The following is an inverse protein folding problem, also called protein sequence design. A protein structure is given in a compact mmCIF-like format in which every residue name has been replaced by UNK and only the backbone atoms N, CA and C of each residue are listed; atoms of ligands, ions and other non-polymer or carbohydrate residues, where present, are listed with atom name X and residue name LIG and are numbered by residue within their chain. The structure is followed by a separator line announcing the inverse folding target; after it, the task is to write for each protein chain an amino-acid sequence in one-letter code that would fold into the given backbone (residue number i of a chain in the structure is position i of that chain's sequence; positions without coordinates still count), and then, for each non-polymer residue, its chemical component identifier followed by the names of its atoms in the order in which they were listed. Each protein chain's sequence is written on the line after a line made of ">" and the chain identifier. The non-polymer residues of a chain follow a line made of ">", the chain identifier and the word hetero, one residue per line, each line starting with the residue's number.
data_IF_132533291005
#
_entry.id   IF_132533291005
#
_cell.length_a   1.000
_cell.length_b   1.000
_cell.length_c   1.000
_cell.angle_alpha   90.00
_cell.angle_beta   90.00
_cell.angle_gamma   90.00
#
_symmetry.space_group_name_H-M   'P 1'
#
loop_
_entity.id
_entity.type
_entity.pdbx_description
1 polymer ?
#
# COMPACT_ATOMS: atom_id res chain seq x y z
N UNK A 1 -13.17 22.20 -13.27
CA UNK A 1 -13.71 22.78 -12.71
C UNK A 1 -13.81 23.11 -10.69
N UNK A 2 -13.35 21.78 -10.92
CA UNK A 2 -13.12 21.26 -9.47
C UNK A 2 -11.82 21.58 -8.20
N UNK A 3 -10.88 22.27 -8.80
CA UNK A 3 -9.73 22.82 -8.37
C UNK A 3 -9.04 21.69 -7.77
N UNK A 4 -8.53 21.72 -6.39
CA UNK A 4 -8.33 20.67 -5.62
C UNK A 4 -8.65 19.32 -5.23
N UNK A 5 -10.46 19.09 -5.16
CA UNK A 5 -11.04 18.12 -4.62
C UNK A 5 -10.60 17.24 -6.23
N UNK A 6 -10.53 18.33 -7.49
CA UNK A 6 -10.98 17.50 -8.65
C UNK A 6 -9.52 17.01 -8.89
N UNK A 7 -8.18 17.64 -8.05
CA UNK A 7 -6.87 16.58 -8.35
C UNK A 7 -7.18 15.61 -7.46
N UNK A 8 -7.63 15.86 -5.91
CA UNK A 8 -7.82 14.19 -5.08
C UNK A 8 -8.86 13.04 -6.05
N UNK A 9 -9.77 13.87 -6.65
CA UNK A 9 -10.87 12.46 -7.26
C UNK A 9 -9.86 11.85 -8.33
N UNK A 10 -8.59 12.61 -9.31
CA UNK A 10 -7.60 12.06 -9.96
C UNK A 10 -6.60 11.03 -9.40
N UNK A 11 -6.70 11.46 -8.53
CA UNK A 11 -5.55 10.55 -7.74
C UNK A 11 -6.08 9.30 -7.26
N UNK A 12 -6.95 9.59 -6.56
CA UNK A 12 -8.13 8.40 -6.13
C UNK A 12 -8.43 7.68 -7.39
N UNK A 13 -8.75 7.67 -8.29
CA UNK A 13 -9.14 7.16 -9.69
C UNK A 13 -7.34 6.40 -9.80
N UNK A 14 -6.18 6.85 -10.03
CA UNK A 14 -5.05 6.18 -10.33
C UNK A 14 -4.57 5.18 -9.10
N UNK A 15 -5.39 5.29 -7.38
CA UNK A 15 -4.93 4.29 -6.80
C UNK A 15 -5.71 3.32 -6.55
N UNK A 16 -7.32 3.48 -7.21
CA UNK A 16 -8.20 2.08 -7.57
C UNK A 16 -7.39 1.46 -8.62
N UNK A 17 -6.93 2.03 -9.39
CA UNK A 17 -6.25 1.66 -10.62
C UNK A 17 -5.54 0.46 -10.32
N UNK A 18 -4.52 0.90 -9.46
CA UNK A 18 -3.47 0.15 -9.13
C UNK A 18 -3.95 -1.28 -8.20
N UNK A 19 -5.22 -0.87 -7.65
CA UNK A 19 -6.16 -1.93 -7.01
C UNK A 19 -6.56 -2.90 -8.13
N UNK A 20 -7.03 -2.87 -8.84
CA UNK A 20 -7.53 -3.60 -9.91
C UNK A 20 -6.10 -4.41 -10.33
N UNK A 21 -4.92 -3.49 -10.72
CA UNK A 21 -3.90 -3.97 -11.26
C UNK A 21 -3.28 -5.79 -10.24
N UNK A 22 -3.22 -4.86 -9.36
CA UNK A 22 -2.86 -6.00 -8.16
C UNK A 22 -4.13 -7.22 -7.40
N UNK A 23 -5.25 -6.70 -7.89
CA UNK A 23 -6.49 -8.15 -7.88
C UNK A 23 -6.86 -8.71 -8.58
N UNK A 24 -6.92 -8.64 -10.16
CA UNK A 24 -7.03 -8.95 -10.96
C UNK A 24 -6.39 -8.47 -12.73
N UNK A 25 -4.26 -8.51 -12.67
CA UNK A 25 -4.06 -8.19 -13.55
C UNK A 25 -4.59 -8.47 -14.55
N UNK A 26 -5.37 -9.16 -14.85
CA UNK A 26 -5.75 -9.26 -16.39
C UNK A 26 -6.82 -8.64 -16.84
N UNK A 27 -7.34 -7.39 -16.12
CA UNK A 27 -7.95 -6.36 -16.45
C UNK A 27 -7.54 -4.94 -16.87
N UNK A 28 -5.98 -4.77 -16.32
CA UNK A 28 -5.49 -3.48 -16.77
C UNK A 28 -3.91 -3.69 -17.19
N UNK A 29 -4.41 -3.13 -18.40
CA UNK A 29 -2.91 -3.74 -19.24
C UNK A 29 -1.70 -2.65 -19.17
N UNK A 30 -0.17 -2.68 -19.93
CA UNK A 30 0.34 -1.55 -19.96
C UNK A 30 0.28 -0.73 -20.91
N UNK A 31 -0.75 -0.28 -21.53
CA UNK A 31 -1.72 0.84 -22.25
C UNK A 31 -2.27 1.70 -21.72
N UNK A 32 -3.28 0.91 -20.44
CA UNK A 32 -4.06 1.33 -19.61
C UNK A 32 -2.94 2.40 -18.90
N UNK A 33 -2.20 1.95 -18.10
CA UNK A 33 -1.06 2.89 -17.31
C UNK A 33 -0.10 3.87 -18.08
N UNK A 34 -0.18 3.79 -20.06
CA UNK A 34 0.55 4.28 -20.27
C UNK A 34 -0.64 5.54 -21.20
N UNK A 35 -1.23 5.04 -20.96
CA UNK A 35 -2.45 6.24 -21.15
C UNK A 35 -2.56 7.32 -20.25
N UNK A 36 -2.96 7.24 -18.72
CA UNK A 36 -2.71 7.45 -17.55
C UNK A 36 -1.81 8.06 -17.65
N UNK A 37 -0.51 7.98 -17.87
CA UNK A 37 0.95 8.77 -18.02
C UNK A 37 0.91 9.99 -19.40
N UNK A 38 0.65 9.50 -20.30
CA UNK A 38 0.26 10.71 -21.25
C UNK A 38 -0.65 11.46 -21.19
N UNK A 39 -1.67 11.47 -20.16
CA UNK A 39 -2.82 12.96 -19.75
C UNK A 39 -2.38 13.31 -18.58
N UNK A 40 -1.76 12.41 -17.86
CA UNK A 40 -1.42 13.54 -16.49
C UNK A 40 -0.27 13.88 -15.64
N UNK A 41 1.07 12.89 -16.40
CA UNK A 41 1.96 13.64 -16.94
C UNK A 41 2.91 14.12 -18.10
N UNK A 42 2.75 13.85 -19.00
CA UNK A 42 3.31 13.81 -20.03
C UNK A 42 2.45 15.26 -20.86
N UNK A 43 1.12 15.44 -20.74
CA UNK A 43 0.54 16.72 -21.20
C UNK A 43 1.38 18.34 -20.21
N UNK A 44 1.30 18.88 -21.37
CA UNK A 44 2.15 20.20 -20.34
C UNK A 44 0.86 20.37 -19.58
N UNK A 45 -0.14 20.70 -20.17
CA UNK A 45 -1.91 21.33 -19.53
C UNK A 45 -2.14 20.71 -18.49
N UNK A 46 -1.99 19.34 -18.34
CA UNK A 46 -2.38 18.98 -17.13
C UNK A 46 -1.41 19.14 -15.97
N UNK A 47 0.15 18.78 -16.08
CA UNK A 47 1.11 19.34 -15.50
C UNK A 47 1.15 20.88 -14.77
N UNK A 48 0.93 21.97 -15.49
CA UNK A 48 0.55 23.14 -15.40
C UNK A 48 -0.81 22.85 -14.45
N UNK A 49 -1.65 22.47 -14.64
CA UNK A 49 -2.99 22.51 -13.80
C UNK A 49 -3.06 21.83 -12.49
N UNK A 50 -2.26 20.84 -12.35
CA UNK A 50 -1.49 20.01 -10.95
C UNK A 50 -1.20 20.94 -10.29
N UNK A 51 -0.30 21.70 -10.81
CA UNK A 51 0.85 22.67 -10.02
C UNK A 51 0.00 23.83 -9.48
N UNK A 52 -1.27 24.18 -10.34
CA UNK A 52 -1.55 25.12 -10.08
C UNK A 52 -2.51 24.73 -8.72
N UNK A 53 -3.35 23.72 -9.15
CA UNK A 53 -4.49 23.39 -8.42
C UNK A 53 -3.97 22.49 -6.94
N UNK A 54 -3.54 21.41 -7.13
CA UNK A 54 -3.31 20.41 -6.06
C UNK A 54 -1.67 19.68 -6.35
N UNK A 55 -0.22 20.32 -6.18
CA UNK A 55 0.89 19.76 -6.15
C UNK A 55 0.88 18.09 -5.69
N UNK A 56 -0.01 18.18 -4.09
CA UNK A 56 0.03 16.63 -2.83
C UNK A 56 -0.60 15.75 -3.96
N UNK A 57 -1.94 15.56 -5.18
CA UNK A 57 -2.25 14.59 -5.65
C UNK A 57 -1.06 14.71 -6.89
N UNK A 58 -0.49 15.45 -7.48
CA UNK A 58 -0.11 14.78 -8.89
C UNK A 58 1.23 13.76 -8.36
N UNK A 59 1.79 14.49 -6.77
CA UNK A 59 2.94 13.39 -6.70
C UNK A 59 2.34 12.03 -6.03
N UNK A 60 1.08 11.95 -5.40
CA UNK A 60 0.42 10.19 -5.30
C UNK A 60 0.19 10.00 -6.62
N UNK A 61 -0.21 11.06 -7.85
CA UNK A 61 -0.63 10.29 -9.16
C UNK A 61 1.03 9.54 -9.63
N UNK A 62 2.33 10.13 -9.48
CA UNK A 62 3.25 10.25 -10.06
C UNK A 62 4.42 8.97 -9.41
N UNK A 63 3.71 9.24 -8.16
CA UNK A 63 4.14 7.58 -7.15
C UNK A 63 3.53 6.56 -7.55
N UNK A 64 2.28 6.75 -7.77
CA UNK A 64 1.88 5.78 -7.69
C UNK A 64 2.12 5.01 -9.16
N UNK A 65 1.71 5.61 -10.47
CA UNK A 65 2.53 4.85 -11.51
C UNK A 65 3.81 4.74 -11.34
N UNK A 66 5.17 5.03 -10.48
CA UNK A 66 6.62 4.59 -10.05
C UNK A 66 6.49 3.40 -9.51
N UNK A 67 4.95 3.23 -8.17
CA UNK A 67 5.23 2.12 -7.93
C UNK A 67 5.08 0.72 -9.23
N UNK A 68 3.70 1.23 -9.94
CA UNK A 68 3.26 -0.02 -11.03
C UNK A 68 4.45 -0.64 -11.77
N UNK A 69 5.20 0.60 -12.02
CA UNK A 69 6.46 0.29 -12.35
C UNK A 69 7.94 -0.80 -11.89
N UNK A 70 7.87 -0.38 -10.52
CA UNK A 70 8.70 -1.19 -9.79
C UNK A 70 8.45 -2.38 -9.23
N UNK A 71 7.14 -2.79 -9.74
CA UNK A 71 6.47 -4.22 -9.21
C UNK A 71 6.26 -4.89 -10.47
N UNK A 72 6.58 -4.47 -11.52
CA UNK A 72 6.88 -5.19 -12.94
C UNK A 72 5.19 -5.31 -13.36
N UNK A 73 4.68 -4.01 -12.80
CA UNK A 73 2.70 -4.24 -13.54
C UNK A 73 2.88 -3.18 -14.69
N UNK A 74 3.66 -2.14 -14.79
CA UNK A 74 3.69 -1.34 -16.06
C UNK A 74 5.60 -1.49 -16.76
N UNK A 75 5.41 -1.80 -17.80
CA UNK A 75 6.71 -2.19 -18.50
C UNK A 75 6.70 -0.88 -19.60
N UNK A 76 7.12 0.52 -19.27
CA UNK A 76 7.18 1.83 -20.24
C UNK A 76 8.77 1.75 -20.65
N UNK A 77 8.70 2.40 -21.48
CA UNK A 77 10.48 2.79 -21.80
C UNK A 77 11.09 3.43 -20.89
N UNK A 78 12.41 3.71 -21.14
CA UNK A 78 13.56 4.12 -19.90
C UNK A 78 13.43 5.00 -20.10
N UNK A 79 13.07 6.08 -21.20
CA UNK A 79 12.69 7.44 -21.25
C UNK A 79 11.47 7.88 -20.23
N UNK A 80 10.39 7.17 -20.55
CA UNK A 80 8.93 7.37 -19.58
C UNK A 80 9.54 7.08 -18.03
N UNK A 81 10.46 6.29 -17.84
CA UNK A 81 10.12 6.00 -16.51
C UNK A 81 11.21 7.20 -15.78
N UNK A 82 12.68 7.72 -16.54
CA UNK A 82 13.10 8.90 -15.90
C UNK A 82 12.93 9.95 -15.74
N UNK A 83 11.67 10.49 -16.46
CA UNK A 83 10.65 11.45 -17.28
C UNK A 83 9.76 11.60 -15.87
N UNK A 84 8.80 10.82 -15.94
CA UNK A 84 8.19 9.91 -14.49
C UNK A 84 8.34 10.61 -13.41
N UNK A 85 9.71 9.46 -12.96
CA UNK A 85 10.79 10.12 -11.49
C UNK A 85 11.41 11.54 -11.65
N UNK A 86 11.53 12.40 -13.01
CA UNK A 86 12.13 13.40 -12.43
C UNK A 86 10.85 14.21 -12.06
N UNK A 87 9.84 14.35 -12.68
CA UNK A 87 8.61 14.75 -12.35
C UNK A 87 7.88 15.16 -11.14
N UNK A 88 8.55 13.49 -10.58
CA UNK A 88 7.77 13.12 -9.00
C UNK A 88 9.00 14.29 -8.38
N UNK A 89 10.21 13.75 -8.39
CA UNK A 89 11.28 14.47 -7.79
C UNK A 89 11.27 15.79 -7.85
N UNK A 90 11.13 16.40 -8.93
CA UNK A 90 10.87 18.09 -8.87
C UNK A 90 9.28 18.71 -8.38
N UNK A 91 8.64 18.17 -8.57
CA UNK A 91 7.30 18.04 -7.34
C UNK A 91 7.75 17.97 -6.20
N UNK A 92 8.15 17.37 -5.53
CA UNK A 92 8.76 17.14 -3.93
C UNK A 92 9.51 18.50 -3.58
N UNK A 93 11.04 18.46 -4.33
CA UNK A 93 11.34 19.64 -4.40
C UNK A 93 10.71 21.13 -4.49
N UNK A 94 10.36 21.07 -5.00
CA UNK A 94 9.37 22.26 -5.80
C UNK A 94 7.70 22.84 -4.20
N UNK A 95 7.43 21.65 -4.31
CA UNK A 95 6.09 21.87 -3.14
C UNK A 95 6.42 21.29 -1.66
N UNK A 96 7.70 20.52 -1.24
CA UNK A 96 7.92 19.63 -0.31
C UNK A 96 7.08 18.25 -0.39
N UNK A 97 7.12 17.32 0.46
CA UNK A 97 6.84 16.02 0.41
C UNK A 97 5.27 16.01 0.83
N UNK A 98 4.61 15.49 -0.60
CA UNK A 98 2.82 15.00 -0.21
C UNK A 98 2.77 13.91 0.71
N UNK A 99 2.44 13.99 2.12
CA UNK A 99 2.37 12.50 3.36
C UNK A 99 1.28 11.84 2.71
N UNK A 100 0.85 11.17 2.14
CA UNK A 100 -0.25 9.61 2.18
C UNK A 100 0.45 8.73 2.61
N UNK A 101 -0.79 7.48 2.07
CA UNK A 101 -0.11 6.40 2.63
C UNK A 101 0.72 5.78 1.76
N UNK A 102 0.98 5.97 0.92
CA UNK A 102 1.81 5.57 0.28
C UNK A 102 3.62 6.24 -0.65
N UNK A 103 3.77 7.71 -0.51
CA UNK A 103 4.85 8.80 -0.73
C UNK A 103 5.55 8.53 0.17
N UNK A 104 5.74 9.70 1.38
CA UNK A 104 7.26 10.14 2.09
C UNK A 104 7.28 9.43 3.39
N UNK A 105 6.58 7.97 3.31
CA UNK A 105 6.83 6.93 3.96
C UNK A 105 7.28 5.39 3.60
N UNK A 106 7.25 5.63 2.41
CA UNK A 106 7.54 4.49 1.69
C UNK A 106 9.00 5.09 0.89
N UNK A 107 10.39 3.98 1.97
CA UNK A 107 11.87 4.15 1.55
C UNK A 107 11.91 3.15 0.29
N UNK A 108 11.06 1.79 -0.14
CA UNK A 108 11.20 1.68 -1.18
C UNK A 108 11.07 2.25 -2.77
N UNK A 109 10.11 2.84 -2.66
CA UNK A 109 9.85 4.23 -3.37
C UNK A 109 11.17 5.32 -3.46
N UNK A 110 11.42 5.73 -2.65
CA UNK A 110 12.57 6.69 -2.56
C UNK A 110 13.57 6.14 -2.97
N UNK A 111 14.18 4.71 -2.81
CA UNK A 111 15.36 3.95 -3.35
C UNK A 111 15.11 3.97 -4.74
N UNK A 112 13.95 3.30 -5.07
CA UNK A 112 13.53 3.30 -6.95
C UNK A 112 13.80 4.36 -7.57
N UNK A 113 13.26 5.65 -7.13
CA UNK A 113 13.37 7.04 -7.57
C UNK A 113 15.04 7.81 -7.71
N UNK A 114 15.15 7.67 -6.59
CA UNK A 114 16.99 8.07 -6.11
C UNK A 114 17.82 7.27 -7.31
N UNK A 115 17.61 6.02 -7.16
CA UNK A 115 18.17 4.79 -8.64
C UNK A 115 18.25 5.63 -10.00
N UNK A 116 16.84 6.14 -10.36
CA UNK A 116 16.83 6.87 -11.84
C UNK A 116 17.29 8.15 -12.14
N UNK A 117 17.00 8.89 -11.04
CA UNK A 117 17.39 10.44 -11.60
C UNK A 117 17.87 11.38 -10.08
N UNK A 118 18.04 12.15 -10.32
CA UNK A 118 18.99 12.69 -9.10
C UNK A 118 18.10 14.49 -9.02
N UNK A 119 17.22 15.51 -8.51
CA UNK A 119 16.90 16.51 -9.05
C UNK A 119 17.21 17.19 -7.34
N UNK A 120 17.91 18.45 -7.19
CA UNK A 120 18.27 19.09 -6.11
C UNK A 120 17.64 19.09 -5.27
N UNK A 121 17.43 18.91 -3.77
CA UNK A 121 16.10 19.26 -3.18
C UNK A 121 15.51 18.44 -2.40
N UNK A 122 15.01 17.27 -3.69
CA UNK A 122 14.28 16.02 -3.11
C UNK A 122 14.65 15.25 -2.10
N UNK A 123 15.73 14.85 -1.89
CA UNK A 123 16.47 13.73 -0.97
C UNK A 123 16.21 14.97 0.74
N UNK A 124 16.62 16.27 0.71
CA UNK A 124 16.04 16.97 1.95
C UNK A 124 14.86 16.98 1.92
N UNK A 125 13.89 17.20 1.14
CA UNK A 125 12.66 17.23 1.54
C UNK A 125 12.30 16.25 2.12
N UNK A 126 12.46 15.06 1.97
CA UNK A 126 12.58 13.76 2.31
C UNK A 126 12.77 13.12 3.32
N UNK A 127 14.57 13.47 3.68
CA UNK A 127 14.38 13.51 5.37
C UNK A 127 14.25 14.34 6.19
N UNK A 128 14.05 15.26 5.69
CA UNK A 128 12.84 16.30 6.40
C UNK A 128 11.10 15.98 7.10
N UNK A 129 10.37 15.42 6.16
CA UNK A 129 9.57 14.30 6.17
C UNK A 129 9.42 13.61 6.86
N UNK A 130 10.31 12.92 6.79
CA UNK A 130 10.51 11.32 7.67
C UNK A 130 11.40 11.32 9.19
N UNK A 131 11.99 12.44 9.71
CA UNK A 131 12.79 12.15 10.50
C UNK A 131 11.68 13.35 11.73
N UNK A 132 10.77 13.44 11.18
CA UNK A 132 9.74 14.05 11.91
C UNK A 132 9.27 13.09 13.25
N UNK A 133 9.15 12.20 12.38
CA UNK A 133 8.27 10.80 13.10
C UNK A 133 8.97 10.04 14.29
N UNK A 134 10.16 10.00 15.01
CA UNK A 134 11.03 9.15 15.45
C UNK A 134 11.27 10.37 16.78
N UNK A 135 10.70 11.43 16.63
CA UNK A 135 10.72 12.21 18.05
C UNK A 135 9.07 12.57 18.39
N UNK A 136 7.72 12.07 18.03
CA UNK A 136 6.68 12.26 18.61
C UNK A 136 6.07 10.84 19.42
N UNK A 137 6.98 10.37 20.07
CA UNK A 137 6.17 9.47 21.29
C UNK A 137 6.40 10.17 22.47
N UNK A 138 5.92 10.93 22.93
CA UNK A 138 5.58 11.49 24.17
C UNK A 138 4.19 12.28 23.75
N UNK A 139 3.03 11.82 24.84
CA UNK A 139 1.79 11.85 24.95
C UNK A 139 1.47 12.98 24.73
N UNK A 140 0.66 13.87 23.92
CA UNK A 140 -0.42 14.57 24.14
C UNK A 140 -1.35 14.65 23.26
N UNK A 141 -2.62 14.29 23.63
CA UNK A 141 -3.72 14.48 22.76
C UNK A 141 -4.52 15.79 22.49
N UNK A 142 -4.27 15.65 20.53
CA UNK A 142 -4.85 16.95 19.64
C UNK A 142 -4.72 16.24 18.54
N UNK A 143 -6.51 16.16 18.22
CA UNK A 143 -6.37 16.44 16.99
C UNK A 143 -6.39 16.63 15.68
N UNK A 144 -5.70 15.91 14.44
CA UNK A 144 -5.94 17.11 13.25
C UNK A 144 -5.53 15.96 12.36
N UNK A 145 -6.39 14.84 12.19
CA UNK A 145 -5.90 13.74 11.37
C UNK A 145 -6.73 13.54 10.29
N UNK A 146 -7.57 13.80 9.29
CA UNK A 146 -8.54 13.15 8.63
C UNK A 146 -8.25 11.89 7.63
N UNK A 147 -8.57 10.57 8.53
CA UNK A 147 -8.39 9.21 8.48
C UNK A 147 -9.59 9.36 7.59
N UNK A 148 -9.79 9.18 6.37
CA UNK A 148 -11.28 8.18 5.66
C UNK A 148 -11.24 6.95 5.82
N UNK A 149 -11.58 6.55 7.29
CA UNK A 149 -12.39 5.29 7.29
C UNK A 149 -13.22 4.95 7.04
N UNK A 150 -12.89 4.25 6.01
CA UNK A 150 -14.14 3.18 5.48
C UNK A 150 -15.17 2.56 6.03
N UNK A 151 -16.30 3.05 7.35
CA UNK A 151 -16.91 2.56 7.54
C UNK A 151 -18.03 1.89 6.86
N UNK A 152 -17.76 0.70 7.50
CA UNK A 152 -18.35 -0.41 6.40
C UNK A 152 -19.52 -0.75 7.59
N UNK A 153 -21.13 0.48 7.49
CA UNK A 153 -21.80 0.67 8.47
C UNK A 153 -22.48 -0.20 9.94
N UNK A 154 -22.15 0.24 10.98
CA UNK A 154 -22.47 -0.36 12.40
C UNK A 154 -23.81 -0.32 11.64
N UNK A 155 -24.51 -1.64 11.81
CA UNK A 155 -26.25 -1.65 11.92
C UNK A 155 -26.33 -1.22 13.24
N UNK A 156 -27.15 0.20 13.57
CA UNK A 156 -27.95 0.79 14.74
C UNK A 156 -29.30 -0.02 14.88
N UNK A 157 -29.32 -0.93 16.02
CA UNK A 157 -30.67 -1.77 15.98
C UNK A 157 -31.48 -0.57 16.73
N UNK A 158 -32.53 0.37 15.98
CA UNK A 158 -33.61 0.97 16.98
C UNK A 158 -35.14 0.16 17.66
N UNK A 159 -34.93 -0.07 18.56
CA UNK A 159 -36.27 -0.61 18.90
C UNK A 159 -37.50 0.03 18.34
N UNK A 160 -38.60 -0.66 17.59
CA UNK A 160 -40.01 -0.09 17.41
C UNK A 160 -40.93 0.48 18.33
N UNK A 161 -41.09 1.78 18.31
CA UNK A 161 -42.19 2.21 19.23
C UNK A 161 -43.00 3.54 18.53
N UNK A 162 -43.59 3.11 17.66
CA UNK A 162 -44.65 4.48 17.46
C UNK A 162 -44.62 6.04 16.64
N UNK A 163 -45.14 5.94 15.64
CA UNK A 163 -45.76 7.28 15.40
C UNK A 163 -45.01 8.46 13.91
N UNK A 164 -45.95 8.56 13.38
CA UNK A 164 -45.97 9.86 12.48
C UNK A 164 -44.36 10.34 11.18
N UNK A 165 -44.69 9.69 10.40
CA UNK A 165 -44.86 10.90 9.41
C UNK A 165 -43.72 11.31 8.58
N UNK A 166 -43.96 11.01 6.96
CA UNK A 166 -43.98 11.40 6.13
C UNK A 166 -41.91 11.74 5.29
N UNK A 167 -42.16 10.70 4.24
CA UNK A 167 -41.93 11.66 2.61
C UNK A 167 -41.66 9.73 2.07
N UNK A 168 -42.23 9.75 1.05
CA UNK A 168 -42.34 9.84 -0.56
C UNK A 168 -41.96 8.84 -1.36
N UNK A 169 -42.80 8.41 -2.22
CA UNK A 169 -42.81 7.36 -3.13
C UNK A 169 -41.50 8.02 -4.58
N UNK A 170 -40.98 7.10 -4.92
CA UNK A 170 -40.73 7.18 -6.78
C UNK A 170 -40.30 5.56 -6.89
N UNK A 171 -41.09 5.19 -7.85
CA UNK A 171 -41.11 3.89 -8.89
C UNK A 171 -40.45 4.38 -9.91
N UNK A 172 -39.82 3.97 -10.47
CA UNK A 172 -39.63 2.37 -10.72
C UNK A 172 -38.03 1.92 -11.24
N UNK A 173 -38.16 0.22 -11.46
CA UNK A 173 -37.25 -0.07 -12.61
C UNK A 173 -35.95 -0.73 -12.49
N UNK A 174 -36.56 -2.11 -12.06
CA UNK A 174 -35.43 -3.15 -13.08
C UNK A 174 -34.44 -3.86 -11.76
N UNK A 175 -34.45 -5.16 -11.43
CA UNK A 175 -33.82 -5.92 -10.31
C UNK A 175 -34.28 -7.08 -10.13
N UNK A 176 -34.51 -8.51 -10.69
CA UNK A 176 -35.59 -9.35 -10.35
C UNK A 176 -34.38 -10.03 -9.10
N UNK A 177 -34.73 -10.65 -7.83
CA UNK A 177 -34.14 -11.61 -7.27
C UNK A 177 -35.30 -12.19 -6.34
N UNK A 178 -35.89 -13.90 -7.25
CA UNK A 178 -36.72 -14.47 -6.93
C UNK A 178 -36.61 -15.24 -5.07
N UNK A 179 -37.88 -14.33 -4.01
CA UNK A 179 -38.17 -15.07 -3.10
C UNK A 179 -38.22 -16.80 -3.60
N UNK A 180 -37.49 -17.07 -2.23
CA UNK A 180 -37.46 -19.02 -2.11
C UNK A 180 -37.78 -19.02 -0.67
N UNK A 181 -39.49 -18.83 -0.55
CA UNK A 181 -40.16 -18.93 1.18
C UNK A 181 -39.62 -20.52 1.74
N UNK A 182 -38.69 -21.12 2.22
CA UNK A 182 -38.81 -21.86 3.02
C UNK A 182 -38.72 -21.94 4.70
N UNK A 183 -39.46 -22.32 5.22
CA UNK A 183 -39.28 -22.07 6.76
C UNK A 183 -37.84 -23.01 7.42
N UNK A 184 -37.15 -22.70 8.23
CA UNK A 184 -36.35 -23.35 9.05
C UNK A 184 -36.85 -23.53 10.36
N UNK A 185 -36.16 -25.33 10.70
CA UNK A 185 -36.70 -25.85 12.05
C UNK A 185 -36.38 -24.99 13.31
N UNK A 186 -36.40 -25.03 14.38
CA UNK A 186 -36.71 -24.50 15.75
C UNK A 186 -34.83 -24.83 16.47
N UNK A 187 -34.49 -23.93 16.66
CA UNK A 187 -33.11 -23.61 17.59
C UNK A 187 -33.50 -23.94 18.65
N UNK A 188 -32.49 -24.77 19.33
CA UNK A 188 -32.11 -25.41 20.85
C UNK A 188 -31.04 -24.02 21.21
N UNK A 189 -31.43 -24.06 22.53
CA UNK A 189 -30.39 -22.75 23.00
C UNK A 189 -29.05 -23.53 23.24
N UNK A 190 -28.13 -22.49 23.49
CA UNK A 190 -26.60 -22.05 24.34
C UNK A 190 -26.54 -20.72 24.27
N UNK A 191 -26.39 -19.51 24.81
CA UNK A 191 -26.12 -18.36 25.31
C UNK A 191 -24.89 -18.67 26.48
N UNK A 192 -23.72 -18.04 25.96
CA UNK A 192 -23.19 -16.97 26.09
C UNK A 192 -22.65 -16.52 24.71
N UNK A 193 -22.54 -15.58 24.31
CA UNK A 193 -21.80 -14.65 22.88
C UNK A 193 -21.14 -13.76 22.81
N UNK A 194 -20.28 -13.67 23.81
CA UNK A 194 -19.74 -12.42 24.12
C UNK A 194 -18.18 -12.75 24.90
N UNK A 195 -17.82 -14.09 24.62
CA UNK A 195 -16.46 -14.55 24.55
C UNK A 195 -15.66 -14.51 23.50
N UNK A 196 -14.56 -13.94 22.89
CA UNK A 196 -14.01 -13.70 21.60
C UNK A 196 -12.83 -13.70 22.38
N UNK A 197 -12.61 -14.90 22.09
CA UNK A 197 -10.67 -15.31 22.56
C UNK A 197 -9.79 -15.00 21.61
N UNK A 198 -9.19 -13.41 22.15
CA UNK A 198 -7.87 -13.19 21.32
C UNK A 198 -6.50 -14.07 21.42
N UNK A 199 -5.76 -13.93 20.45
CA UNK A 199 -4.46 -14.71 20.83
C UNK A 199 -2.97 -13.15 20.96
N UNK A 200 -3.41 -13.61 22.90
CA UNK A 200 -2.60 -12.51 23.23
C UNK A 200 -0.81 -13.00 23.08
N UNK A 201 -0.12 -12.06 22.52
CA UNK A 201 1.50 -12.37 22.33
C UNK A 201 2.41 -11.89 23.47
N UNK A 202 2.97 -13.03 24.11
CA UNK A 202 3.58 -13.16 24.82
C UNK A 202 4.80 -12.39 24.53
N UNK A 203 5.33 -11.57 25.60
CA UNK A 203 6.70 -10.49 25.55
C UNK A 203 7.79 -11.77 25.85
N UNK A 204 8.16 -12.37 24.51
CA UNK A 204 9.32 -13.02 24.89
C UNK A 204 10.82 -11.79 25.59
N UNK A 205 10.80 -12.23 26.34
CA UNK A 205 11.82 -11.41 27.25
C UNK A 205 12.96 -11.09 26.56
N UNK A 206 13.52 -10.18 25.98
CA UNK A 206 14.90 -10.54 25.40
C UNK A 206 16.46 -10.54 25.84
N UNK A 207 16.57 -11.78 25.88
CA UNK A 207 17.96 -12.25 26.95
C UNK A 207 18.65 -11.38 25.65
N UNK A 208 19.34 -10.71 26.43
CA UNK A 208 21.04 -9.91 26.09
C UNK A 208 21.66 -10.73 24.89
N UNK A 209 22.02 -10.04 23.65
CA UNK A 209 22.93 -10.78 23.20
C UNK A 209 24.27 -10.59 23.75
N UNK A 210 25.08 -11.55 24.29
CA UNK A 210 26.87 -11.56 24.62
C UNK A 210 27.18 -12.48 23.39
N UNK A 211 27.85 -12.69 22.71
CA UNK A 211 29.28 -13.27 22.34
C UNK A 211 28.68 -13.56 20.24
N UNK A 212 29.47 -12.94 20.06
CA UNK A 212 29.57 -13.45 18.44
C UNK A 212 29.51 -15.37 18.55
N UNK A 213 29.05 -15.43 17.49
CA UNK A 213 29.26 -16.70 16.88
C UNK A 213 27.65 -17.00 15.87
N UNK A 214 28.32 -16.88 14.33
CA UNK A 214 27.38 -17.51 13.29
C UNK A 214 26.46 -18.40 13.51
N UNK A 215 25.36 -18.17 13.00
CA UNK A 215 23.99 -18.80 13.65
C UNK A 215 23.99 -19.85 12.72
N UNK A 216 24.07 -20.90 12.83
CA UNK A 216 24.16 -22.16 11.26
C UNK A 216 22.83 -23.35 11.78
N UNK A 217 21.96 -23.18 10.63
CA UNK A 217 21.01 -23.99 11.26
C UNK A 217 21.64 -25.73 11.24
N UNK A 218 20.97 -25.93 12.08
CA UNK A 218 20.99 -27.47 12.58
C UNK A 218 21.16 -28.38 11.21
N UNK A 219 20.49 -28.15 10.27
CA UNK A 219 20.48 -28.92 9.09
C UNK A 219 22.11 -29.12 8.53
N UNK A 220 23.29 -27.96 8.68
CA UNK A 220 23.57 -27.57 7.65
C UNK A 220 25.10 -28.19 7.94
N UNK A 221 25.11 -28.20 9.43
CA UNK A 221 26.75 -29.15 10.06
C UNK A 221 27.19 -30.28 9.35
N UNK A 222 25.89 -31.39 9.22
CA UNK A 222 26.19 -32.65 8.75
C UNK A 222 26.00 -32.69 7.47
N UNK A 223 25.68 -31.65 6.54
CA UNK A 223 25.95 -31.60 4.83
C UNK A 223 27.49 -30.91 5.01
N UNK A 224 27.99 -30.67 5.62
CA UNK A 224 29.52 -30.17 5.24
C UNK A 224 30.16 -31.24 5.70
N UNK A 225 29.67 -32.21 6.99
CA UNK A 225 30.62 -33.09 7.55
C UNK A 225 31.16 -34.17 6.51
N UNK A 226 29.71 -34.71 5.80
CA UNK A 226 29.49 -35.63 4.63
C UNK A 226 30.34 -35.08 3.51
N UNK A 227 30.33 -34.11 3.09
CA UNK A 227 31.24 -33.52 2.21
C UNK A 227 32.84 -33.74 2.26
N UNK A 228 33.25 -33.11 3.63
CA UNK A 228 34.45 -33.27 4.11
C UNK A 228 35.00 -34.66 4.03
N UNK A 229 33.98 -35.38 4.52
CA UNK A 229 34.35 -37.17 4.68
C UNK A 229 34.78 -37.67 3.38
N UNK A 230 33.45 -37.63 2.79
CA UNK A 230 33.63 -37.55 1.25
C UNK A 230 35.12 -37.42 0.49
N UNK A 231 35.37 -36.18 0.63
CA UNK A 231 36.24 -35.82 -0.10
C UNK A 231 37.69 -36.67 0.48
N UNK A 232 38.13 -36.63 1.84
CA UNK A 232 38.82 -37.08 2.72
C UNK A 232 38.83 -38.15 2.12
N UNK A 233 37.96 -38.91 1.95
CA UNK A 233 37.89 -40.35 1.48
C UNK A 233 38.39 -40.59 0.09
N UNK A 234 37.96 -40.29 -0.61
CA UNK A 234 38.40 -40.45 -2.57
C UNK A 234 39.58 -39.52 -2.35
N UNK A 235 40.61 -38.08 -1.57
CA UNK A 235 41.76 -38.20 -1.57
C UNK A 235 42.70 -39.12 -1.16
N UNK A 236 42.33 -39.87 0.12
CA UNK A 236 43.05 -41.18 0.59
C UNK A 236 43.01 -42.42 -0.29
N UNK A 237 42.02 -42.66 -0.72
CA UNK A 237 41.89 -43.21 -2.05
C UNK A 237 42.53 -43.23 -3.39
N UNK A 238 43.02 -41.82 -3.75
CA UNK A 238 43.45 -41.92 -4.49
C UNK A 238 45.39 -41.71 -4.81
N UNK A 239 45.31 -41.93 -3.12
CA UNK A 239 47.37 -41.69 -2.63
C UNK A 239 47.82 -43.41 -2.32
N UNK A 240 46.56 -44.49 -2.44
CA UNK A 240 46.99 -45.44 -1.88
C UNK A 240 47.11 -46.32 -3.13
N UNK A 241 46.86 -46.13 -4.64
CA UNK A 241 46.94 -46.31 -5.89
C UNK A 241 48.29 -45.95 -6.19
#
# INVERSE_FOLDING_TARGET
>A
NSGYSGGSMMSDFVNNLFGWEVSDPELVDDTVWQDVYETYVNDPSMKEWFKKNNPNAYQSVTARMLEAVRHDYWKPSEDVVENLAKEYEESVAENGVSCCHHTCGNPLLHEFVSGTVSVPGYAEQIETATKTKDLETTETQSSSGSHHDHNTGNATVVPKTSSSGNQTSQDSSGGYGTDTSKPEPEVKKSADTDYVEGYEMQKDSAEKPENNGVSFSGSDIFGILFVVVAAGGIYLGIRKK
#
